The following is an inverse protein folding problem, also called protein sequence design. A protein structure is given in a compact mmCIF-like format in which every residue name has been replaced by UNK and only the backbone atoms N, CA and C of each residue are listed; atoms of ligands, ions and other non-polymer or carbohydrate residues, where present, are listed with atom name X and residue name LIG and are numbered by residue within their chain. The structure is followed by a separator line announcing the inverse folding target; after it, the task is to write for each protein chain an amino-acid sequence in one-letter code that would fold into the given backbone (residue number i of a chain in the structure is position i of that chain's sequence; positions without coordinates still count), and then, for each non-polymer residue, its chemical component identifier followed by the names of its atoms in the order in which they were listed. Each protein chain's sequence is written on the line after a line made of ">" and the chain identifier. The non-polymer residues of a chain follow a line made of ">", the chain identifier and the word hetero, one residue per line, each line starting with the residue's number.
data_IF_811209794590
#
_entry.id   IF_811209794590
#
_cell.length_a   1.000
_cell.length_b   1.000
_cell.length_c   1.000
_cell.angle_alpha   90.00
_cell.angle_beta   90.00
_cell.angle_gamma   90.00
#
_symmetry.space_group_name_H-M   'P 1'
#
loop_
_entity.id
_entity.type
_entity.pdbx_description
1 polymer ?
#
# COMPACT_ATOMS: atom_id res chain seq x y z
N UNK A 1 -20.12 -20.96 0.10
CA UNK A 1 -20.87 -20.32 0.33
C UNK A 1 -19.65 -19.34 1.00
N UNK A 2 -18.86 -18.36 -0.03
CA UNK A 2 -18.54 -17.27 0.68
C UNK A 2 -18.82 -15.82 1.41
N UNK A 3 -18.92 -15.93 3.00
CA UNK A 3 -19.52 -14.79 3.24
C UNK A 3 -19.06 -13.77 3.12
N UNK A 4 -19.24 -12.77 1.95
CA UNK A 4 -18.66 -11.69 1.43
C UNK A 4 -19.49 -10.71 2.87
N UNK A 5 -18.77 -10.63 3.70
CA UNK A 5 -19.25 -9.90 5.08
C UNK A 5 -18.94 -8.33 4.28
N UNK A 6 -19.99 -7.40 3.86
CA UNK A 6 -19.79 -6.32 3.71
C UNK A 6 -18.78 -5.72 4.16
N UNK A 7 -18.01 -4.64 3.06
CA UNK A 7 -16.96 -3.05 3.43
C UNK A 7 -17.40 -2.65 4.79
N UNK A 8 -16.96 -2.93 6.11
CA UNK A 8 -16.80 -2.41 7.15
C UNK A 8 -16.40 -1.03 6.35
N UNK A 9 -17.22 0.21 6.89
CA UNK A 9 -16.41 1.76 6.59
C UNK A 9 -15.05 1.80 7.35
N UNK A 10 -15.13 0.84 8.92
CA UNK A 10 -14.05 0.79 9.53
C UNK A 10 -12.94 0.09 9.10
N UNK A 11 -12.94 -1.04 8.25
CA UNK A 11 -11.56 -1.47 7.74
C UNK A 11 -11.31 0.02 6.56
N UNK A 12 -12.19 0.08 5.68
CA UNK A 12 -11.40 1.30 4.82
C UNK A 12 -10.95 2.45 5.42
N UNK A 13 -11.37 2.77 6.48
CA UNK A 13 -10.42 4.06 7.12
C UNK A 13 -9.87 4.22 8.18
N UNK A 14 -9.49 2.60 8.48
CA UNK A 14 -8.04 2.27 9.53
C UNK A 14 -7.10 1.97 8.19
N UNK A 15 -7.22 1.59 6.97
CA UNK A 15 -6.47 1.11 6.07
C UNK A 15 -6.10 2.41 5.50
N UNK A 16 -6.66 3.47 4.90
CA UNK A 16 -6.46 5.00 4.94
C UNK A 16 -5.33 5.36 5.60
N UNK A 17 -5.48 5.55 7.18
CA UNK A 17 -4.94 5.74 8.29
C UNK A 17 -3.29 5.23 8.71
N UNK A 18 -3.89 3.90 7.85
CA UNK A 18 -2.11 2.70 8.03
C UNK A 18 -1.38 3.13 6.45
N UNK A 19 -2.15 3.72 6.09
CA UNK A 19 -1.23 3.57 4.34
C UNK A 19 -0.51 5.17 4.70
N UNK A 20 -1.40 6.29 5.09
CA UNK A 20 -1.07 7.63 5.60
C UNK A 20 -0.15 7.33 6.52
N UNK A 21 0.23 6.59 7.31
CA UNK A 21 0.92 6.50 8.51
C UNK A 21 2.50 5.94 7.81
N UNK A 22 2.08 4.90 6.98
CA UNK A 22 3.60 4.48 6.68
C UNK A 22 4.11 4.95 5.79
N UNK A 23 3.31 6.19 4.43
CA UNK A 23 3.99 6.96 3.90
C UNK A 23 4.68 8.49 4.65
N UNK A 24 4.44 8.95 6.21
CA UNK A 24 4.73 9.62 6.62
C UNK A 24 6.43 9.06 7.51
N UNK A 25 5.90 7.96 7.86
CA UNK A 25 7.20 6.70 8.31
C UNK A 25 8.13 6.79 7.00
N UNK A 26 7.98 6.30 5.92
CA UNK A 26 8.88 6.37 4.55
C UNK A 26 9.77 7.57 4.51
N UNK A 27 8.87 8.70 4.47
CA UNK A 27 9.42 10.26 4.47
C UNK A 27 10.57 10.34 5.83
N UNK A 28 9.88 10.43 6.65
CA UNK A 28 10.37 10.38 8.11
C UNK A 28 11.90 9.72 8.00
N UNK A 29 11.74 8.59 7.81
CA UNK A 29 13.14 7.98 7.91
C UNK A 29 14.40 8.22 6.82
N UNK A 30 13.67 8.57 5.47
CA UNK A 30 14.16 9.47 4.60
C UNK A 30 15.02 10.00 4.32
N UNK A 31 14.12 11.37 5.31
CA UNK A 31 15.02 12.41 5.61
C UNK A 31 15.84 12.73 6.70
N UNK A 32 15.36 11.69 7.80
CA UNK A 32 16.42 11.58 8.93
C UNK A 32 17.60 10.88 8.16
N UNK A 33 17.38 9.95 7.48
CA UNK A 33 19.30 8.92 6.78
C UNK A 33 19.75 10.71 6.20
N UNK A 34 19.03 10.82 5.09
CA UNK A 34 19.63 12.30 4.36
C UNK A 34 20.35 12.91 5.03
N UNK A 35 19.85 13.33 6.29
CA UNK A 35 20.35 14.74 7.38
C UNK A 35 22.09 14.23 7.27
N UNK A 36 21.76 12.84 7.52
CA UNK A 36 23.15 11.79 7.85
C UNK A 36 23.75 11.54 6.98
N UNK A 37 23.83 12.29 6.02
CA UNK A 37 24.75 11.95 4.43
C UNK A 37 24.66 10.81 4.44
N UNK A 38 23.67 9.87 4.41
CA UNK A 38 23.75 8.36 3.16
C UNK A 38 22.94 8.83 1.99
N UNK A 39 23.78 7.73 1.47
CA UNK A 39 23.72 8.30 -0.03
C UNK A 39 21.72 7.86 -0.16
N UNK A 40 21.56 8.68 -0.99
CA UNK A 40 19.91 9.01 -1.72
C UNK A 40 18.95 7.97 -1.84
N UNK A 41 19.74 6.77 -2.82
CA UNK A 41 18.84 5.43 -3.41
C UNK A 41 18.59 4.87 -2.11
N UNK A 42 20.19 4.51 -1.02
CA UNK A 42 20.23 3.95 0.44
C UNK A 42 19.29 4.63 1.33
N UNK A 43 19.15 5.84 1.58
CA UNK A 43 18.10 6.18 2.22
C UNK A 43 16.59 6.02 2.01
N UNK A 44 16.08 5.84 0.49
CA UNK A 44 14.99 5.54 0.03
C UNK A 44 14.83 4.48 0.68
N UNK A 45 15.81 2.99 -0.37
CA UNK A 45 15.20 1.60 -0.24
C UNK A 45 14.91 1.29 1.05
N UNK A 46 16.12 2.03 2.72
CA UNK A 46 15.54 1.34 3.72
C UNK A 46 14.39 2.59 4.40
N UNK A 47 14.15 3.42 4.12
CA UNK A 47 12.64 4.23 4.64
C UNK A 47 12.08 3.15 3.61
N UNK A 48 11.95 2.88 2.46
CA UNK A 48 10.89 2.26 1.58
C UNK A 48 10.80 0.61 2.53
N UNK A 49 11.31 0.19 3.05
CA UNK A 49 11.50 -1.12 3.37
C UNK A 49 11.17 -1.35 5.15
N UNK A 50 11.49 -0.46 5.73
CA UNK A 50 10.99 -0.06 7.18
C UNK A 50 9.16 0.08 7.31
N UNK A 51 8.75 1.45 6.24
CA UNK A 51 7.28 1.42 5.76
C UNK A 51 6.60 0.49 5.54
N UNK A 52 7.16 -0.26 4.99
CA UNK A 52 6.99 -1.15 4.23
C UNK A 52 6.21 -2.71 5.29
N UNK A 53 7.25 -2.84 6.44
CA UNK A 53 7.01 -3.63 7.25
C UNK A 53 6.27 -3.13 8.55
N UNK A 54 6.27 -2.13 8.37
CA UNK A 54 5.54 -1.42 9.07
C UNK A 54 3.61 -1.07 8.88
N UNK A 55 4.06 -1.54 7.68
CA UNK A 55 2.20 -0.79 6.92
C UNK A 55 1.79 -2.48 6.58
N UNK A 56 2.59 -3.54 6.47
CA UNK A 56 2.16 -4.82 6.80
C UNK A 56 1.65 -5.24 8.46
N UNK A 57 2.58 -5.08 8.83
CA UNK A 57 1.71 -4.79 10.37
C UNK A 57 0.75 -4.25 11.11
N UNK A 58 0.71 -2.67 10.57
CA UNK A 58 -0.77 -2.24 11.07
C UNK A 58 -1.72 -2.81 10.19
N UNK A 59 -1.82 -3.67 8.85
CA UNK A 59 -2.65 -3.93 8.11
C UNK A 59 -3.33 -5.09 8.81
N UNK A 60 -2.14 -5.67 9.23
CA UNK A 60 -3.00 -6.95 10.04
C UNK A 60 -3.54 -6.94 11.54
N UNK A 61 -2.76 -6.33 11.95
CA UNK A 61 -3.14 -5.94 13.75
C UNK A 61 -4.51 -4.85 13.77
N UNK A 62 -4.19 -3.75 13.40
CA UNK A 62 -4.98 -2.67 13.31
C UNK A 62 -5.86 -2.67 12.26
N UNK A 63 -5.91 -2.76 10.98
CA UNK A 63 -6.67 -2.90 9.83
C UNK A 63 -7.39 -4.07 9.71
N UNK A 64 -7.17 -5.29 9.84
CA UNK A 64 -8.07 -6.55 9.48
C UNK A 64 -8.43 -7.45 10.66
N UNK A 65 -7.37 -6.41 11.99
CA UNK A 65 -7.59 -7.60 12.98
C UNK A 65 -7.24 -9.01 13.12
N UNK A 66 -6.42 -9.19 12.21
CA UNK A 66 -5.60 -10.76 12.09
C UNK A 66 -4.19 -10.76 12.46
N UNK A 67 -3.81 -12.17 12.92
CA UNK A 67 -2.40 -12.27 13.34
C UNK A 67 -1.68 -12.63 11.84
N UNK A 68 -0.73 -12.54 12.02
CA UNK A 68 0.50 -11.72 11.15
C UNK A 68 1.26 -13.52 10.64
N UNK A 69 0.87 -14.38 8.92
CA UNK A 69 1.17 -15.45 8.82
C UNK A 69 2.27 -15.26 7.75
N UNK A 70 3.39 -16.26 7.50
CA UNK A 70 4.17 -16.52 6.25
C UNK A 70 3.54 -16.27 5.04
N UNK A 71 2.06 -16.61 4.41
CA UNK A 71 1.44 -17.07 3.89
C UNK A 71 1.08 -15.43 3.50
N UNK A 72 0.18 -15.22 4.64
CA UNK A 72 0.15 -13.47 4.93
C UNK A 72 0.93 -12.01 3.89
N UNK A 73 1.86 -12.51 4.80
CA UNK A 73 3.20 -11.87 4.04
C UNK A 73 3.59 -11.75 2.65
N UNK A 74 3.77 -13.15 1.91
CA UNK A 74 3.63 -13.31 0.91
C UNK A 74 2.67 -12.68 -0.15
N UNK A 75 1.23 -12.80 0.37
CA UNK A 75 0.31 -12.30 -0.25
C UNK A 75 0.22 -10.62 -0.30
N UNK A 76 0.74 -9.64 0.98
CA UNK A 76 0.82 -8.30 0.72
C UNK A 76 2.04 -8.29 0.35
N UNK A 77 3.21 -9.13 -0.35
CA UNK A 77 4.02 -8.18 -1.24
C UNK A 77 3.23 -8.31 -2.36
N UNK A 78 2.73 -9.37 -2.67
CA UNK A 78 2.27 -9.87 -3.86
C UNK A 78 1.06 -8.60 -3.84
N UNK A 79 0.18 -8.63 -3.23
CA UNK A 79 -1.08 -7.55 -3.61
C UNK A 79 -0.11 -5.96 -3.91
N UNK A 80 0.67 -5.55 -3.30
CA UNK A 80 1.69 -4.49 -3.70
C UNK A 80 2.28 -4.40 -4.84
N UNK A 81 2.99 -5.56 -5.56
CA UNK A 81 3.15 -6.13 -6.75
C UNK A 81 1.77 -5.43 -7.72
N UNK A 82 1.22 -6.48 -7.58
CA UNK A 82 -0.13 -6.05 -8.29
C UNK A 82 -0.77 -4.52 -8.73
N UNK A 83 -0.59 -4.00 -7.21
CA UNK A 83 -1.00 -2.39 -7.25
C UNK A 83 0.18 -1.57 -8.35
N UNK A 84 0.84 -1.78 -7.73
CA UNK A 84 2.31 -1.45 -8.39
C UNK A 84 2.04 -1.45 -10.41
N UNK A 85 1.56 -2.64 -10.58
CA UNK A 85 1.86 -2.87 -11.79
C UNK A 85 0.68 -1.78 -12.89
N UNK A 86 -0.76 -2.33 -11.97
CA UNK A 86 -2.03 -1.36 -11.99
C UNK A 86 -2.05 0.15 -12.17
N UNK A 87 -1.57 0.53 -11.11
CA UNK A 87 -0.99 1.51 -11.37
C UNK A 87 -0.18 2.26 -12.77
N UNK A 88 1.02 1.63 -13.02
CA UNK A 88 2.04 1.94 -14.09
C UNK A 88 1.30 1.63 -15.17
N UNK A 89 0.13 1.08 -15.06
CA UNK A 89 -0.65 0.40 -16.55
C UNK A 89 -2.07 1.66 -16.75
N UNK A 90 -2.66 1.96 -15.58
CA UNK A 90 -3.20 3.07 -15.16
C UNK A 90 -2.58 4.54 -15.59
N UNK A 91 -1.38 4.96 -15.40
CA UNK A 91 -0.96 5.86 -15.60
C UNK A 91 -0.69 6.42 -17.11
N UNK A 92 -0.18 5.04 -17.44
CA UNK A 92 0.52 5.11 -19.02
C UNK A 92 -1.02 5.16 -19.68
N UNK A 93 -2.01 4.60 -19.08
CA UNK A 93 -3.68 4.65 -20.08
C UNK A 93 -4.07 6.15 -19.92
N UNK A 94 -3.54 6.72 -18.89
CA UNK A 94 -4.14 8.28 -18.57
C UNK A 94 -3.25 9.33 -19.28
N UNK A 95 -2.21 9.38 -19.13
CA UNK A 95 -1.33 10.05 -20.11
C UNK A 95 -1.70 9.99 -21.10
N UNK A 96 -2.03 8.46 -22.46
CA UNK A 96 -2.28 8.16 -23.43
C UNK A 96 -3.83 9.21 -23.57
N UNK A 97 -4.80 9.12 -22.93
CA UNK A 97 -5.82 10.07 -22.85
C UNK A 97 -5.69 11.00 -23.03
N UNK A 98 -4.63 11.84 -23.06
CA UNK A 98 -4.08 13.27 -22.77
C UNK A 98 -4.24 13.73 -21.99
N UNK A 99 -4.68 13.16 -20.72
CA UNK A 99 -4.54 13.74 -19.19
C UNK A 99 -2.99 13.90 -19.28
N UNK A 100 -3.11 15.35 -18.61
CA UNK A 100 -1.73 16.20 -18.36
C UNK A 100 -0.90 15.31 -17.05
N UNK A 101 0.38 15.13 -17.45
CA UNK A 101 1.38 14.20 -16.57
C UNK A 101 1.07 14.78 -15.25
N UNK A 102 0.97 15.85 -14.45
CA UNK A 102 0.97 16.37 -13.21
C UNK A 102 -0.23 15.50 -12.35
N UNK A 103 -1.44 15.90 -13.30
CA UNK A 103 -2.51 15.20 -12.97
C UNK A 103 -3.30 13.40 -13.38
N UNK A 104 -2.68 13.00 -13.98
CA UNK A 104 -2.67 11.40 -14.20
C UNK A 104 -2.28 10.87 -13.64
N UNK A 105 -1.65 10.86 -12.45
CA UNK A 105 -1.81 10.05 -10.70
C UNK A 105 -2.72 10.35 -10.25
N UNK A 106 -3.77 11.25 -9.95
CA UNK A 106 -5.02 11.43 -9.42
C UNK A 106 -5.99 10.33 -9.80
N UNK A 107 -6.51 10.03 -11.03
CA UNK A 107 -7.73 9.12 -11.63
C UNK A 107 -7.34 7.67 -11.31
N UNK A 108 -5.81 7.49 -11.35
CA UNK A 108 -4.67 6.21 -11.47
C UNK A 108 -4.84 5.83 -9.95
N UNK A 109 -4.59 6.54 -8.32
CA UNK A 109 -4.83 6.80 -7.16
C UNK A 109 -6.16 6.58 -7.14
N UNK A 110 -7.08 6.75 -7.30
CA UNK A 110 -8.47 6.53 -7.26
C UNK A 110 -9.06 5.43 -7.45
N UNK A 111 -8.44 4.59 -8.72
CA UNK A 111 -8.95 3.38 -8.74
C UNK A 111 -7.90 2.37 -7.98
N UNK A 112 -6.42 2.50 -7.89
CA UNK A 112 -5.70 1.70 -7.75
C UNK A 112 -5.72 1.32 -6.20
N UNK A 113 -5.95 2.47 -5.44
CA UNK A 113 -5.87 2.46 -3.65
C UNK A 113 -7.15 1.27 -3.08
N UNK A 114 -8.69 1.41 -3.72
CA UNK A 114 -9.41 0.74 -3.75
C UNK A 114 -9.27 -0.55 -4.22
N UNK A 115 -8.58 -0.92 -5.33
CA UNK A 115 -8.58 -2.03 -5.96
C UNK A 115 -7.01 -3.03 -4.51
N UNK A 116 -6.26 -1.76 -3.97
CA UNK A 116 -5.17 -2.63 -3.49
C UNK A 116 -6.02 -3.02 -2.09
N UNK A 117 -7.03 -2.14 -1.77
CA UNK A 117 -7.80 -2.71 -0.44
C UNK A 117 -8.17 -3.81 0.02
N UNK A 118 -9.19 -4.16 -1.42
CA UNK A 118 -9.47 -4.98 -1.89
C UNK A 118 -8.37 -6.34 -1.65
N UNK A 119 -7.66 -6.34 -2.60
CA UNK A 119 -6.66 -7.38 -2.60
C UNK A 119 -6.09 -7.88 -1.04
N UNK A 120 -5.46 -6.67 -0.55
CA UNK A 120 -4.77 -7.03 0.58
C UNK A 120 -6.02 -7.49 1.84
N UNK A 121 -7.31 -6.63 1.71
CA UNK A 121 -8.33 -7.73 2.56
C UNK A 121 -8.73 -9.15 2.17
N UNK A 122 -8.79 -9.23 1.35
CA UNK A 122 -8.81 -10.85 0.94
C UNK A 122 -7.10 -11.79 1.10
N UNK A 123 -6.17 -11.36 1.38
CA UNK A 123 -4.75 -11.54 1.54
C UNK A 123 -5.08 -12.00 3.33
N UNK A 124 -5.93 -11.19 3.85
CA UNK A 124 -6.04 -11.28 5.34
C UNK A 124 -6.94 -12.15 5.96
N UNK A 125 -7.97 -11.96 5.04
CA UNK A 125 -9.29 -13.07 5.50
C UNK A 125 -9.59 -14.35 4.46
N UNK A 126 -8.84 -14.63 3.60
CA UNK A 126 -8.84 -16.09 3.52
C UNK A 126 -7.89 -17.21 3.42
N UNK A 127 -7.46 -16.31 4.62
CA UNK A 127 -6.64 -17.79 5.79
C UNK A 127 -6.93 -18.14 6.90
N UNK A 128 -7.49 -19.15 6.90
CA UNK A 128 -7.98 -19.99 8.08
C UNK A 128 -7.06 -20.06 8.60
#
# INVERSE_FOLDING_TARGET
>A
MANIRSFTQSEVFRFIITGGLATALHYGIYFVLLLLSVNMSLAFAVGYFLSFVFNYLMSAYFTFKKKTTKRNGMGFIIAHCINFMLQVSLLNFFAWLGIHKALAPIPAYAISIPVNFIIVRFVFNKVK
#
